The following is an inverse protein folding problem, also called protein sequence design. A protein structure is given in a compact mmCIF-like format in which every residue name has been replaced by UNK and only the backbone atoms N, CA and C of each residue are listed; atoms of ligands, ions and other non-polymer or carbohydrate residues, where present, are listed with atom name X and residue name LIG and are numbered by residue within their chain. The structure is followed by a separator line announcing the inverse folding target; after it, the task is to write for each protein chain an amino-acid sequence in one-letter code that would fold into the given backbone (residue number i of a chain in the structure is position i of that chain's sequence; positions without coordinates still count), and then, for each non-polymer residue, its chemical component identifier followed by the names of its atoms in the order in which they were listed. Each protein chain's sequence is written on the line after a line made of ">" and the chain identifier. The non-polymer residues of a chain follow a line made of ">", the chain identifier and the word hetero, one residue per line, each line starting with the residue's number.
data_IF_278689868806
#
_entry.id   IF_278689868806
#
_cell.length_a   1.000
_cell.length_b   1.000
_cell.length_c   1.000
_cell.angle_alpha   90.00
_cell.angle_beta   90.00
_cell.angle_gamma   90.00
#
_symmetry.space_group_name_H-M   'P 1'
#
loop_
_entity.id
_entity.type
_entity.pdbx_description
1 polymer ?
#
# COMPACT_ATOMS: atom_id res chain seq x y z
N UNK A 1 21.19 -38.02 26.94
CA UNK A 1 22.54 -37.06 26.44
C UNK A 1 23.02 -36.50 27.49
N UNK A 2 24.19 -37.39 27.55
CA UNK A 2 25.10 -36.80 28.92
C UNK A 2 26.61 -36.35 27.83
N UNK A 3 26.60 -34.65 27.73
CA UNK A 3 27.10 -33.83 27.00
C UNK A 3 27.27 -32.76 27.74
N UNK A 4 28.62 -32.46 28.11
CA UNK A 4 29.10 -31.36 28.83
C UNK A 4 29.02 -29.74 27.93
N UNK A 5 28.01 -29.63 26.95
CA UNK A 5 27.93 -28.39 26.02
C UNK A 5 26.73 -27.97 27.12
N UNK A 6 26.43 -26.61 27.39
CA UNK A 6 25.54 -25.60 27.81
C UNK A 6 24.32 -24.81 26.98
N UNK A 7 24.65 -25.00 25.69
CA UNK A 7 23.60 -24.63 24.91
C UNK A 7 24.39 -25.63 23.45
N UNK A 8 22.98 -25.79 22.59
CA UNK A 8 22.75 -26.74 20.95
C UNK A 8 22.41 -26.13 20.55
N UNK A 9 22.99 -26.00 18.83
CA UNK A 9 22.54 -25.18 18.38
C UNK A 9 21.42 -26.02 17.85
N UNK A 10 20.04 -25.04 17.13
CA UNK A 10 18.74 -25.62 16.09
C UNK A 10 19.23 -25.28 15.42
N UNK A 11 18.51 -26.52 14.28
CA UNK A 11 18.90 -26.50 12.60
C UNK A 11 17.69 -26.40 12.37
N UNK A 12 16.77 -26.49 11.27
CA UNK A 12 15.99 -26.75 10.53
C UNK A 12 16.66 -27.66 9.56
N UNK A 13 15.14 -28.22 8.45
CA UNK A 13 15.56 -29.74 7.61
C UNK A 13 16.70 -29.06 6.73
N UNK A 14 17.22 -27.53 6.58
CA UNK A 14 17.81 -27.76 5.03
C UNK A 14 19.06 -27.08 5.84
N UNK A 15 19.34 -27.27 7.33
CA UNK A 15 20.20 -26.78 7.50
C UNK A 15 21.01 -25.29 8.07
N UNK A 16 19.81 -24.86 8.16
CA UNK A 16 20.24 -23.75 8.61
C UNK A 16 20.15 -23.20 10.15
N UNK A 17 20.48 -22.54 10.75
CA UNK A 17 20.68 -21.98 12.07
C UNK A 17 19.98 -21.23 12.71
N UNK A 18 19.09 -21.73 13.55
CA UNK A 18 17.94 -20.99 13.89
C UNK A 18 17.82 -20.22 15.37
N UNK A 19 19.01 -20.72 15.88
CA UNK A 19 19.12 -20.47 17.09
C UNK A 19 20.24 -21.90 18.34
N UNK A 20 19.92 -20.90 19.76
CA UNK A 20 20.36 -21.83 20.68
C UNK A 20 19.17 -22.43 21.58
N UNK A 21 19.69 -24.09 21.81
CA UNK A 21 18.46 -24.36 23.01
C UNK A 21 19.78 -25.14 23.91
N UNK A 22 19.08 -24.66 25.34
CA UNK A 22 19.80 -25.28 26.41
C UNK A 22 18.64 -26.26 27.38
N UNK A 23 19.63 -26.82 28.46
CA UNK A 23 18.72 -27.41 29.34
C UNK A 23 17.51 -26.61 29.96
N UNK A 24 17.19 -25.48 29.80
CA UNK A 24 16.33 -24.76 30.89
C UNK A 24 15.51 -24.61 30.01
N UNK A 25 15.44 -24.70 28.61
CA UNK A 25 14.89 -24.52 27.47
C UNK A 25 13.47 -25.85 27.54
N UNK A 26 13.88 -26.70 27.52
CA UNK A 26 13.58 -28.07 27.69
C UNK A 26 12.95 -28.66 28.84
N UNK A 27 13.72 -28.24 29.61
CA UNK A 27 12.90 -28.06 31.40
C UNK A 27 11.65 -27.69 31.41
N UNK A 28 11.66 -26.26 31.08
CA UNK A 28 10.55 -24.98 31.29
C UNK A 28 10.16 -24.15 29.97
N UNK A 29 10.10 -24.68 28.86
CA UNK A 29 9.33 -24.40 28.09
C UNK A 29 9.07 -22.78 28.26
N UNK A 30 9.51 -22.00 28.06
CA UNK A 30 8.73 -20.61 27.85
C UNK A 30 8.42 -20.13 27.00
N UNK A 31 7.20 -20.25 26.59
CA UNK A 31 7.24 -19.18 24.76
C UNK A 31 7.07 -17.91 24.71
N UNK A 32 7.95 -16.88 24.09
CA UNK A 32 7.55 -15.93 23.68
C UNK A 32 6.77 -14.70 24.23
N UNK A 33 6.58 -13.80 24.71
CA UNK A 33 5.13 -13.28 24.99
C UNK A 33 5.37 -12.31 24.13
N UNK A 34 4.50 -12.04 23.16
CA UNK A 34 4.11 -11.02 22.23
C UNK A 34 2.66 -10.33 21.97
N UNK A 35 2.66 -8.98 21.60
CA UNK A 35 1.87 -7.99 21.53
C UNK A 35 1.44 -8.03 20.02
N UNK A 36 0.51 -7.78 19.63
CA UNK A 36 0.20 -7.88 17.72
C UNK A 36 -0.61 -6.81 17.84
N UNK A 37 -0.08 -5.48 16.95
CA UNK A 37 -0.36 -4.55 16.35
C UNK A 37 -0.47 -4.54 14.48
N UNK A 38 -1.85 -3.80 14.38
CA UNK A 38 -2.07 -3.27 13.06
C UNK A 38 -2.32 -4.80 12.12
N UNK A 39 -2.12 -6.04 12.48
CA UNK A 39 -2.85 -7.43 12.01
C UNK A 39 -3.28 -8.54 12.93
N UNK A 40 -3.86 -9.53 12.37
CA UNK A 40 -4.04 -10.25 13.42
C UNK A 40 -3.78 -11.78 12.45
N UNK A 41 -3.78 -11.89 11.51
CA UNK A 41 -3.61 -13.20 10.11
C UNK A 41 -2.27 -13.51 9.97
N UNK A 42 -2.05 -14.89 10.73
CA UNK A 42 -0.82 -15.65 11.05
C UNK A 42 0.02 -15.17 10.19
N UNK A 43 -0.64 -15.68 8.49
CA UNK A 43 0.00 -15.03 7.65
C UNK A 43 0.64 -13.82 6.94
N UNK A 44 0.35 -12.88 7.65
CA UNK A 44 1.05 -11.36 7.66
C UNK A 44 2.13 -11.36 9.15
N UNK A 45 1.74 -12.18 9.73
CA UNK A 45 2.77 -12.05 10.88
C UNK A 45 4.49 -12.74 10.79
N UNK A 46 4.95 -12.47 11.96
CA UNK A 46 6.49 -13.32 12.10
C UNK A 46 6.22 -14.31 12.25
N UNK A 47 7.22 -15.37 11.62
CA UNK A 47 8.10 -16.75 11.43
C UNK A 47 7.90 -17.27 13.07
N UNK A 48 7.24 -18.24 13.31
CA UNK A 48 6.74 -18.64 15.01
C UNK A 48 6.57 -17.88 15.62
N UNK A 49 5.08 -17.57 15.15
CA UNK A 49 3.63 -16.69 16.13
C UNK A 49 3.11 -17.78 16.46
N UNK A 50 2.85 -19.26 15.75
CA UNK A 50 1.96 -20.23 16.45
C UNK A 50 2.56 -20.80 17.67
N UNK A 51 3.95 -20.44 18.01
CA UNK A 51 4.75 -21.60 19.01
C UNK A 51 5.12 -20.09 19.94
N UNK A 52 4.95 -18.75 20.04
CA UNK A 52 4.24 -17.79 20.74
C UNK A 52 3.23 -17.76 21.95
N UNK A 53 3.01 -17.20 22.62
CA UNK A 53 2.35 -16.81 23.77
C UNK A 53 1.86 -15.13 23.02
N UNK A 54 0.33 -15.09 22.50
CA UNK A 54 0.10 -13.93 22.48
C UNK A 54 -1.05 -13.23 23.68
N UNK A 55 -0.35 -12.12 23.72
CA UNK A 55 -1.07 -11.63 24.93
C UNK A 55 -1.94 -10.82 24.69
N UNK A 56 -2.16 -9.46 23.63
CA UNK A 56 -2.68 -8.72 23.56
C UNK A 56 -2.80 -8.58 21.93
N UNK A 57 -3.99 -7.81 20.81
CA UNK A 57 -3.87 -7.95 19.87
C UNK A 57 -4.56 -6.24 19.68
N UNK A 58 -3.92 -5.41 19.10
CA UNK A 58 -4.91 -3.87 18.59
C UNK A 58 -4.82 -3.46 17.15
N UNK A 59 -5.84 -3.80 16.94
CA UNK A 59 -5.65 -3.85 14.92
C UNK A 59 -6.99 -3.26 14.77
N UNK A 60 -7.03 -2.58 13.17
CA UNK A 60 -8.11 -1.80 12.57
C UNK A 60 -8.49 -2.94 11.77
N UNK A 61 -7.60 -3.68 11.23
CA UNK A 61 -8.49 -4.87 9.91
C UNK A 61 -9.30 -5.87 10.58
N UNK A 62 -9.65 -6.94 9.45
CA UNK A 62 -10.61 -7.17 9.42
C UNK A 62 -10.33 -8.84 10.54
N UNK A 63 -11.26 -9.68 10.84
CA UNK A 63 -10.40 -10.92 11.59
C UNK A 63 -10.84 -11.67 10.83
N UNK A 64 -9.17 -12.53 10.94
CA UNK A 64 -8.94 -13.49 9.65
C UNK A 64 -8.87 -14.88 10.89
N UNK A 65 -7.52 -15.61 10.50
CA UNK A 65 -7.27 -16.88 10.64
C UNK A 65 -6.75 -17.13 12.44
N UNK A 66 -6.71 -16.03 12.82
CA UNK A 66 -6.08 -16.11 14.52
C UNK A 66 -6.72 -16.61 15.48
N UNK A 67 -6.01 -17.49 16.16
CA UNK A 67 -6.73 -18.44 17.32
C UNK A 67 -5.86 -18.06 18.70
N UNK A 68 -6.07 -18.00 20.09
CA UNK A 68 -5.20 -18.00 21.14
C UNK A 68 -5.89 -19.32 22.22
N UNK A 69 -4.64 -19.99 22.83
CA UNK A 69 -4.61 -21.35 23.68
C UNK A 69 -5.67 -20.64 24.93
N UNK A 70 -5.20 -19.00 25.26
CA UNK A 70 -5.91 -18.15 26.70
C UNK A 70 -6.68 -17.00 26.25
N UNK A 71 -7.81 -16.45 26.84
CA UNK A 71 -8.37 -14.82 26.60
C UNK A 71 -7.05 -14.19 26.69
N UNK A 72 -7.36 -13.14 25.90
CA UNK A 72 -6.52 -12.18 25.76
C UNK A 72 -7.44 -10.77 25.81
N UNK A 73 -6.05 -9.52 25.69
CA UNK A 73 -7.10 -7.98 25.50
C UNK A 73 -7.11 -8.42 23.84
N UNK A 74 -8.53 -8.64 23.15
CA UNK A 74 -8.18 -8.19 22.17
C UNK A 74 -9.42 -6.77 21.87
N UNK A 75 -8.27 -5.55 21.46
CA UNK A 75 -9.15 -4.22 21.03
C UNK A 75 -9.38 -4.57 19.20
N UNK A 76 -10.05 -3.95 18.73
CA UNK A 76 -10.24 -4.07 17.27
C UNK A 76 -11.13 -3.03 17.12
N UNK A 77 -10.81 -1.92 16.56
CA UNK A 77 -12.12 -0.78 16.51
C UNK A 77 -11.91 -0.04 14.43
N UNK A 78 -13.18 -0.18 14.29
CA UNK A 78 -13.43 0.70 12.53
C UNK A 78 -12.52 1.81 12.76
N UNK A 79 -11.64 2.01 12.84
CA UNK A 79 -10.84 3.39 12.32
C UNK A 79 -9.80 3.50 11.36
N UNK A 80 -9.58 4.40 10.71
CA UNK A 80 -8.39 4.25 9.97
C UNK A 80 -7.31 3.99 10.10
N UNK A 81 -6.51 4.09 11.39
CA UNK A 81 -5.48 3.10 11.73
C UNK A 81 -5.45 2.82 13.58
N UNK A 82 -4.11 1.88 13.21
CA UNK A 82 -4.00 1.45 14.83
C UNK A 82 -3.36 2.46 15.44
N UNK A 83 -2.95 3.44 14.83
CA UNK A 83 -2.06 4.89 15.47
C UNK A 83 -3.44 5.00 15.98
N UNK A 84 -4.64 5.64 15.83
CA UNK A 84 -5.58 6.36 16.26
C UNK A 84 -5.97 5.35 17.79
N UNK A 85 -6.10 4.28 18.07
CA UNK A 85 -6.08 2.92 18.67
C UNK A 85 -5.58 3.39 20.02
N UNK A 86 -4.10 3.18 19.80
CA UNK A 86 -3.09 3.21 20.23
C UNK A 86 -3.19 5.01 21.20
N UNK A 87 -3.39 5.91 20.43
CA UNK A 87 -3.69 7.37 20.93
C UNK A 87 -4.62 7.50 21.93
N UNK A 88 -5.62 6.47 21.69
CA UNK A 88 -7.10 6.23 22.63
C UNK A 88 -6.91 5.83 23.78
N UNK A 89 -5.66 4.46 23.38
CA UNK A 89 -5.27 4.17 24.94
C UNK A 89 -4.50 5.14 25.76
N UNK A 90 -3.50 6.26 25.32
CA UNK A 90 -2.46 6.87 26.13
C UNK A 90 -3.68 7.92 26.72
N UNK A 91 -4.95 8.46 26.13
CA UNK A 91 -6.48 8.98 26.94
C UNK A 91 -6.43 8.58 27.83
N UNK A 92 -6.84 7.34 27.17
CA UNK A 92 -7.93 5.95 28.53
C UNK A 92 -6.46 6.00 29.83
N UNK A 93 -5.98 6.00 29.54
CA UNK A 93 -4.80 6.05 30.94
C UNK A 93 -4.10 6.91 31.52
N UNK A 94 -4.71 8.46 31.13
CA UNK A 94 -4.43 9.80 31.43
C UNK A 94 -2.75 9.93 31.15
N UNK A 95 -1.64 9.05 30.28
CA UNK A 95 -0.66 8.73 30.27
C UNK A 95 -0.10 10.34 29.17
N UNK A 96 0.64 11.01 29.30
CA UNK A 96 1.35 12.44 28.40
C UNK A 96 1.93 11.87 27.00
N UNK A 97 1.78 12.46 26.45
CA UNK A 97 2.67 12.03 24.41
C UNK A 97 3.50 12.47 24.64
N UNK A 98 5.19 11.96 24.71
CA UNK A 98 5.95 12.77 24.25
C UNK A 98 5.61 12.96 22.53
N UNK A 99 6.63 13.97 22.28
CA UNK A 99 7.37 14.35 20.98
C UNK A 99 7.12 13.65 20.41
N UNK A 100 8.55 12.48 20.37
CA UNK A 100 8.79 11.55 19.11
C UNK A 100 7.62 10.41 19.08
N UNK A 101 6.61 10.58 19.88
CA UNK A 101 5.73 9.28 19.92
C UNK A 101 4.76 9.96 19.12
N UNK A 102 4.52 11.45 19.75
CA UNK A 102 3.32 12.06 19.05
C UNK A 102 3.70 12.20 17.40
N UNK A 103 4.95 12.08 16.93
CA UNK A 103 4.99 12.00 15.73
C UNK A 103 5.02 11.18 15.14
N UNK A 104 5.81 9.62 15.59
CA UNK A 104 5.12 8.27 14.95
C UNK A 104 3.75 8.20 15.00
N UNK A 105 2.86 8.55 15.73
CA UNK A 105 1.35 8.03 15.96
C UNK A 105 0.65 9.49 14.81
N UNK A 106 1.02 10.27 14.72
CA UNK A 106 1.00 11.09 13.82
C UNK A 106 1.18 10.53 11.95
N UNK A 107 2.03 10.33 11.90
CA UNK A 107 2.99 9.42 10.68
C UNK A 107 1.98 8.87 10.32
N UNK A 108 2.03 7.45 11.16
CA UNK A 108 0.74 6.82 10.58
C UNK A 108 -0.54 5.97 10.30
N UNK A 109 -1.15 7.45 11.30
CA UNK A 109 -2.26 8.15 11.34
C UNK A 109 -2.51 8.53 9.76
N UNK A 110 -1.72 9.30 9.21
CA UNK A 110 -1.50 10.00 8.00
C UNK A 110 -1.00 8.91 6.93
N UNK A 111 -0.29 8.24 7.27
CA UNK A 111 -0.43 7.03 6.79
C UNK A 111 -1.11 6.17 5.64
N UNK A 112 -1.81 5.50 6.89
CA UNK A 112 -3.14 4.36 6.76
C UNK A 112 -4.27 5.39 5.73
N UNK A 113 -4.41 6.68 6.16
CA UNK A 113 -5.63 7.51 6.12
C UNK A 113 -5.62 8.21 4.70
N UNK A 114 -4.28 7.99 3.70
CA UNK A 114 -3.52 9.42 2.38
C UNK A 114 -4.13 10.13 3.02
N UNK A 115 -3.79 10.80 3.81
CA UNK A 115 -3.97 12.12 4.47
C UNK A 115 -5.54 12.58 4.58
N UNK A 116 -6.33 11.64 5.24
CA UNK A 116 -7.93 11.73 4.82
C UNK A 116 -8.44 11.49 3.72
N UNK A 117 -7.84 10.67 2.82
CA UNK A 117 -8.61 10.41 1.71
C UNK A 117 -9.38 9.04 1.20
N UNK A 118 -8.42 8.23 1.68
CA UNK A 118 -8.82 6.66 2.40
C UNK A 118 -10.29 6.25 2.83
N UNK A 119 -11.04 5.73 2.22
CA UNK A 119 -12.24 5.53 2.79
C UNK A 119 -12.45 4.95 4.19
N UNK A 120 -11.68 4.62 4.83
CA UNK A 120 -11.40 3.88 5.79
C UNK A 120 -11.60 5.04 6.85
N UNK A 121 -11.12 6.34 7.13
CA UNK A 121 -10.64 6.98 7.74
C UNK A 121 -12.27 7.70 8.07
N UNK A 122 -11.89 7.88 9.64
CA UNK A 122 -12.94 8.16 10.91
C UNK A 122 -12.77 9.79 11.10
N UNK A 123 -13.83 10.17 11.67
CA UNK A 123 -13.32 11.61 12.49
C UNK A 123 -12.77 11.66 13.62
N UNK A 124 -12.66 9.89 14.46
CA UNK A 124 -11.82 9.92 15.40
C UNK A 124 -9.89 9.76 14.94
N UNK A 125 -10.23 9.65 13.35
CA UNK A 125 -8.54 9.92 12.71
C UNK A 125 -8.12 11.50 12.87
N UNK A 126 -9.03 12.06 12.51
CA UNK A 126 -8.88 13.92 12.64
C UNK A 126 -8.77 14.05 13.26
N UNK A 127 -9.64 13.70 14.52
CA UNK A 127 -9.44 14.44 15.80
C UNK A 127 -8.13 13.92 16.89
N UNK A 128 -7.51 12.44 16.59
CA UNK A 128 -6.35 12.17 16.98
C UNK A 128 -5.23 13.16 16.39
N UNK A 129 -5.27 13.06 15.03
CA UNK A 129 -3.87 14.39 14.55
C UNK A 129 -4.42 15.36 14.47
N UNK A 130 -5.31 16.19 14.95
CA UNK A 130 -5.32 17.48 15.30
C UNK A 130 -5.06 17.45 16.46
N UNK A 131 -5.01 16.52 18.11
CA UNK A 131 -4.45 16.09 19.12
C UNK A 131 -2.86 16.45 19.15
N UNK A 132 -2.53 15.74 18.27
CA UNK A 132 -1.29 15.26 18.12
C UNK A 132 -0.33 16.30 17.33
N UNK A 133 -1.15 17.10 16.88
CA UNK A 133 -0.14 18.61 15.90
C UNK A 133 -0.31 19.22 16.63
N UNK A 134 -1.28 19.58 17.68
CA UNK A 134 -1.02 20.64 18.72
C UNK A 134 0.26 20.57 19.53
N UNK A 135 0.78 19.18 19.63
CA UNK A 135 2.44 18.78 20.71
C UNK A 135 3.76 19.16 19.88
N UNK A 136 3.16 18.69 17.75
CA UNK A 136 4.24 18.71 17.01
C UNK A 136 4.26 20.17 16.92
N UNK A 137 3.70 20.85 15.95
CA UNK A 137 3.28 22.42 15.70
C UNK A 137 3.52 21.88 14.17
N UNK A 138 3.27 21.27 13.65
CA UNK A 138 3.56 20.80 12.32
C UNK A 138 2.68 21.64 10.79
N UNK A 139 3.20 21.81 10.26
CA UNK A 139 2.71 22.16 8.75
C UNK A 139 2.70 20.98 7.94
N UNK A 140 0.94 20.34 8.56
CA UNK A 140 0.62 18.82 8.30
C UNK A 140 0.57 18.37 6.94
N UNK A 141 0.37 19.36 5.66
CA UNK A 141 0.12 19.53 4.73
C UNK A 141 1.71 19.45 3.63
N UNK A 142 2.41 20.34 3.96
CA UNK A 142 3.70 20.06 4.15
C UNK A 142 4.40 18.42 4.12
N UNK A 143 4.20 18.13 5.40
CA UNK A 143 4.77 17.03 6.14
C UNK A 143 4.68 15.81 5.39
N UNK A 144 2.99 15.62 5.01
CA UNK A 144 2.20 14.62 4.46
C UNK A 144 2.96 14.58 3.22
N UNK A 145 2.93 15.34 2.41
CA UNK A 145 3.58 15.83 1.12
C UNK A 145 4.71 15.00 0.74
N UNK A 146 5.66 15.76 1.96
CA UNK A 146 7.47 15.17 2.01
C UNK A 146 7.39 13.78 2.81
N UNK A 147 6.48 13.26 3.09
CA UNK A 147 6.47 11.78 4.01
C UNK A 147 5.59 10.71 2.95
N UNK A 148 4.85 11.06 1.99
CA UNK A 148 4.67 10.34 1.20
C UNK A 148 5.64 10.43 -0.06
N UNK A 149 6.16 11.03 -0.58
CA UNK A 149 7.15 11.96 -1.65
C UNK A 149 7.92 10.61 -1.48
N UNK A 150 8.68 10.22 -0.20
CA UNK A 150 9.61 9.41 0.44
C UNK A 150 9.13 8.39 0.45
N UNK A 151 7.97 8.07 0.89
CA UNK A 151 7.28 6.65 0.84
C UNK A 151 7.24 5.97 -1.04
N UNK A 152 7.17 6.69 -1.59
CA UNK A 152 6.27 5.77 -2.88
C UNK A 152 7.11 6.70 -3.66
N UNK A 153 8.75 7.53 -3.35
CA UNK A 153 9.62 7.63 -4.57
C UNK A 153 10.28 6.42 -5.18
N UNK A 154 9.29 6.58 -6.52
CA UNK A 154 10.01 5.15 -7.91
C UNK A 154 11.33 5.57 -7.96
N UNK A 155 12.25 6.30 -7.47
CA UNK A 155 13.88 6.29 -7.31
C UNK A 155 14.71 5.01 -7.14
N UNK A 156 15.13 4.55 -8.33
CA UNK A 156 15.73 3.03 -8.13
C UNK A 156 14.96 2.62 -8.84
N UNK A 157 13.65 2.12 -8.90
CA UNK A 157 12.42 0.94 -9.19
C UNK A 157 12.91 0.95 -10.81
N UNK A 158 13.21 0.05 -12.16
CA UNK A 158 13.76 -0.10 -13.57
C UNK A 158 11.95 0.33 -14.10
N UNK A 159 12.11 1.46 -14.80
CA UNK A 159 10.69 1.15 -15.40
C UNK A 159 9.87 0.13 -16.29
N UNK A 160 10.15 -0.78 -16.75
CA UNK A 160 10.20 -2.02 -16.65
C UNK A 160 9.26 -2.38 -15.23
N UNK A 161 10.12 -2.82 -14.33
CA UNK A 161 9.24 -2.95 -12.83
C UNK A 161 7.94 -2.62 -12.77
N UNK A 162 8.18 -0.27 -12.93
CA UNK A 162 6.82 0.52 -12.64
C UNK A 162 5.91 0.19 -14.00
N UNK A 163 6.42 -0.55 -15.31
CA UNK A 163 4.96 -0.71 -15.88
C UNK A 163 4.38 -2.06 -15.76
N UNK A 164 5.44 -3.15 -15.27
CA UNK A 164 4.33 -4.35 -14.92
C UNK A 164 3.83 -4.82 -13.49
N UNK A 165 4.25 -3.95 -13.20
CA UNK A 165 3.92 -3.93 -11.58
C UNK A 165 2.55 -4.53 -11.86
N UNK A 166 1.19 -3.34 -12.24
CA UNK A 166 -0.26 -3.77 -12.31
C UNK A 166 -0.04 -4.03 -13.38
N UNK A 167 0.32 -4.05 -15.02
CA UNK A 167 0.07 -4.39 -15.99
C UNK A 167 -0.83 -5.61 -16.42
N UNK A 168 -1.91 -5.03 -16.91
CA UNK A 168 -3.12 -6.40 -17.59
C UNK A 168 -3.64 -5.85 -19.12
N UNK A 169 -3.71 -7.00 -19.63
CA UNK A 169 -4.21 -7.17 -21.17
C UNK A 169 -5.39 -7.28 -21.15
N UNK A 170 -6.30 -7.14 -22.32
CA UNK A 170 -7.94 -6.73 -22.67
C UNK A 170 -8.02 -6.84 -24.27
N UNK A 171 -9.02 -7.64 -24.33
CA UNK A 171 -9.40 -7.74 -25.61
C UNK A 171 -10.63 -6.90 -25.60
N UNK A 172 -10.37 -5.35 -26.06
CA UNK A 172 -11.86 -4.35 -26.24
C UNK A 172 -11.97 -4.49 -27.68
N UNK A 173 -13.54 -5.79 -27.88
CA UNK A 173 -13.80 -5.96 -29.07
C UNK A 173 -13.15 -6.54 -29.89
N UNK A 174 -12.32 -5.49 -31.16
CA UNK A 174 -11.31 -5.50 -32.20
C UNK A 174 -9.87 -5.45 -31.80
N UNK A 175 -9.30 -4.99 -30.42
CA UNK A 175 -8.61 -3.98 -30.44
C UNK A 175 -7.84 -5.02 -28.85
N UNK A 176 -6.43 -5.28 -29.39
CA UNK A 176 -5.38 -5.77 -28.37
C UNK A 176 -4.85 -4.85 -27.40
N UNK A 177 -5.59 -4.51 -25.94
CA UNK A 177 -5.04 -3.20 -25.40
C UNK A 177 -4.49 -3.51 -23.98
N UNK A 178 -3.79 -3.08 -23.40
CA UNK A 178 -2.50 -3.28 -22.65
C UNK A 178 -2.96 -1.94 -21.62
N UNK A 179 -3.10 -2.02 -20.55
CA UNK A 179 -3.25 -0.85 -19.44
C UNK A 179 -2.19 -0.94 -17.85
N UNK A 180 -1.80 -0.85 -17.57
CA UNK A 180 -0.95 -0.31 -16.49
C UNK A 180 -1.33 0.73 -16.00
N UNK A 181 -1.17 0.41 -14.39
CA UNK A 181 -1.61 1.56 -12.98
C UNK A 181 -0.73 1.72 -12.29
N UNK A 182 0.21 2.86 -12.23
CA UNK A 182 1.40 3.21 -11.08
C UNK A 182 0.37 4.10 -10.00
N UNK A 183 0.06 3.83 -8.74
CA UNK A 183 -0.32 5.08 -7.76
C UNK A 183 1.03 5.28 -7.63
N UNK A 184 1.05 7.01 -7.56
CA UNK A 184 1.62 8.27 -6.67
C UNK A 184 1.43 9.27 -6.03
N UNK A 185 2.38 9.67 -5.28
CA UNK A 185 2.14 10.58 -4.03
C UNK A 185 3.02 12.10 -4.73
N UNK A 186 4.34 11.68 -5.47
CA UNK A 186 5.19 12.59 -6.45
C UNK A 186 4.87 12.59 -7.63
N UNK A 187 4.01 13.17 -8.41
CA UNK A 187 3.96 13.08 -9.66
C UNK A 187 5.28 13.61 -10.39
N UNK A 188 5.81 14.20 -9.96
CA UNK A 188 6.53 15.22 -10.06
C UNK A 188 7.77 14.18 -10.45
N UNK A 189 8.29 13.19 -10.09
CA UNK A 189 9.33 12.26 -9.84
C UNK A 189 8.71 11.10 -11.22
N UNK A 190 7.17 10.94 -11.48
CA UNK A 190 7.21 9.98 -12.50
C UNK A 190 7.33 11.34 -14.08
N UNK A 191 7.34 12.55 -14.19
CA UNK A 191 7.11 13.04 -15.12
C UNK A 191 8.95 13.41 -15.38
N UNK A 192 9.44 13.46 -14.43
CA UNK A 192 10.70 13.86 -14.88
C UNK A 192 11.44 12.52 -15.74
N UNK A 193 10.72 11.42 -15.65
CA UNK A 193 11.35 10.47 -16.40
C UNK A 193 10.26 9.87 -17.38
N UNK A 194 9.36 11.36 -17.91
CA UNK A 194 8.21 10.83 -18.62
C UNK A 194 8.87 10.14 -20.37
N UNK A 195 9.58 10.89 -20.67
CA UNK A 195 9.91 10.41 -22.35
C UNK A 195 10.66 8.82 -21.99
N UNK A 196 11.44 8.51 -20.91
CA UNK A 196 11.67 7.41 -20.66
C UNK A 196 10.71 6.25 -20.57
N UNK A 197 9.38 6.13 -19.92
CA UNK A 197 8.20 6.28 -19.94
C UNK A 197 7.43 5.68 -21.15
N UNK A 198 7.86 7.07 -21.88
CA UNK A 198 6.85 7.07 -23.57
C UNK A 198 7.75 5.94 -24.30
N UNK A 199 9.25 5.87 -24.17
CA UNK A 199 10.17 4.86 -24.68
C UNK A 199 9.72 3.74 -24.80
N UNK A 200 9.40 3.30 -23.58
CA UNK A 200 9.06 2.07 -23.20
C UNK A 200 7.50 1.68 -23.22
N UNK A 201 5.98 2.87 -23.49
CA UNK A 201 5.57 2.25 -23.72
C UNK A 201 5.39 2.26 -25.48
N UNK A 202 5.81 2.49 -26.17
CA UNK A 202 5.75 2.86 -27.40
C UNK A 202 6.89 1.14 -27.67
N UNK A 203 7.90 0.85 -27.02
CA UNK A 203 8.55 -0.17 -27.31
C UNK A 203 7.41 -1.04 -27.34
N UNK A 204 6.79 -1.53 -25.96
CA UNK A 204 5.93 -2.53 -25.65
C UNK A 204 5.00 -2.53 -26.53
N UNK A 205 4.40 -1.77 -26.94
CA UNK A 205 3.08 -1.28 -28.10
C UNK A 205 3.48 -2.49 -29.31
N UNK A 206 4.39 -1.77 -29.70
CA UNK A 206 4.64 -2.34 -30.86
C UNK A 206 5.43 -3.97 -30.88
N UNK A 207 6.25 -4.71 -29.55
CA UNK A 207 6.93 -5.77 -29.58
C UNK A 207 5.71 -6.82 -29.25
N UNK A 208 4.48 -6.60 -28.65
CA UNK A 208 3.81 -6.97 -28.51
C UNK A 208 2.39 -7.05 -29.34
N UNK A 209 2.41 -6.73 -30.09
CA UNK A 209 1.19 -6.10 -31.09
C UNK A 209 0.18 -5.41 -30.53
N UNK A 210 0.18 -4.14 -29.30
CA UNK A 210 -0.99 -4.22 -29.24
C UNK A 210 -1.76 -2.79 -30.48
N UNK A 211 -3.07 -2.87 -29.85
CA UNK A 211 -4.10 -1.59 -30.38
C UNK A 211 -3.74 -0.30 -29.58
N UNK A 212 -3.69 -0.35 -28.21
CA UNK A 212 -4.00 0.68 -27.13
C UNK A 212 -3.01 0.35 -26.19
N UNK A 213 -1.79 0.92 -26.04
CA UNK A 213 -1.25 0.42 -24.69
C UNK A 213 -1.01 1.72 -23.52
N UNK A 214 -1.97 1.85 -22.55
CA UNK A 214 -2.09 3.06 -21.86
C UNK A 214 -1.52 2.89 -20.20
N UNK A 215 -1.02 3.69 -19.83
CA UNK A 215 -0.18 3.71 -18.25
C UNK A 215 -0.95 4.91 -17.58
N UNK A 216 -1.83 4.20 -16.41
CA UNK A 216 -2.64 5.24 -15.39
C UNK A 216 -1.18 5.34 -14.27
N UNK A 217 -1.55 6.74 -14.08
CA UNK A 217 -0.19 7.23 -13.03
C UNK A 217 -1.31 7.71 -12.23
N UNK A 218 -1.98 7.14 -11.20
CA UNK A 218 -2.78 7.72 -9.98
C UNK A 218 -2.19 8.79 -9.14
N UNK A 219 -2.74 10.15 -9.26
CA UNK A 219 -2.13 10.62 -7.90
C UNK A 219 -3.36 11.05 -6.96
N UNK A 220 -2.95 9.98 -5.70
CA UNK A 220 -4.06 9.65 -4.48
C UNK A 220 -4.52 10.65 -4.09
N UNK A 221 -3.18 12.14 -4.11
CA UNK A 221 -4.39 13.17 -3.46
C UNK A 221 -5.08 13.88 -4.09
N UNK A 222 -5.07 14.21 -5.47
CA UNK A 222 -5.34 14.76 -6.47
C UNK A 222 -7.05 14.00 -6.80
N UNK A 223 -7.13 12.85 -6.55
CA UNK A 223 -7.90 11.85 -7.13
C UNK A 223 -8.37 11.86 -8.24
N UNK A 224 -7.67 11.45 -8.77
CA UNK A 224 -7.46 11.43 -10.49
C UNK A 224 -5.87 10.43 -10.78
N UNK A 225 -6.11 10.73 -12.75
CA UNK A 225 -5.33 9.62 -13.12
C UNK A 225 -4.62 10.57 -14.14
N UNK A 226 -2.65 11.16 -14.00
CA UNK A 226 -2.29 11.44 -15.40
C UNK A 226 -2.27 10.28 -16.59
N UNK A 227 -2.24 10.19 -17.52
CA UNK A 227 -2.47 8.95 -18.38
C UNK A 227 -1.26 9.09 -19.70
N UNK A 228 -0.30 8.02 -19.97
CA UNK A 228 0.36 8.05 -21.07
C UNK A 228 0.34 6.72 -21.46
N UNK A 229 0.09 7.26 -22.94
CA UNK A 229 -0.44 6.00 -24.05
C UNK A 229 0.35 5.83 -25.33
N UNK A 230 0.50 4.77 -25.83
CA UNK A 230 0.08 4.70 -27.05
C UNK A 230 -0.55 3.92 -28.37
N UNK A 231 -1.33 4.44 -28.87
CA UNK A 231 -2.58 3.90 -29.54
C UNK A 231 -2.72 3.96 -31.54
N UNK A 232 -3.05 3.06 -31.76
CA UNK A 232 -2.98 2.85 -33.08
C UNK A 232 -3.87 3.79 -33.83
N UNK A 233 -4.84 4.55 -32.99
CA UNK A 233 -5.60 5.72 -33.15
C UNK A 233 -6.19 6.59 -32.36
N UNK A 234 -5.31 7.51 -31.94
CA UNK A 234 -5.48 8.45 -30.91
C UNK A 234 -7.11 8.80 -30.14
N UNK A 235 -8.06 9.13 -31.46
CA UNK A 235 -9.23 9.44 -31.36
C UNK A 235 -10.09 8.59 -30.54
N UNK A 236 -9.58 7.22 -30.06
CA UNK A 236 -10.21 6.49 -29.01
C UNK A 236 -10.14 6.99 -27.93
N UNK A 237 -8.76 7.71 -27.49
CA UNK A 237 -8.46 8.02 -26.06
C UNK A 237 -8.82 9.36 -26.26
N UNK A 238 -9.05 10.13 -27.21
CA UNK A 238 -9.93 11.36 -26.95
C UNK A 238 -11.79 11.18 -26.69
N UNK A 239 -11.80 10.25 -27.95
CA UNK A 239 -13.28 10.01 -27.15
C UNK A 239 -13.90 9.26 -26.06
N UNK A 240 -12.73 8.38 -25.14
CA UNK A 240 -13.04 7.63 -24.23
C UNK A 240 -12.92 8.91 -22.96
N UNK A 241 -12.21 9.89 -22.65
CA UNK A 241 -12.13 10.19 -21.95
C UNK A 241 -12.60 11.86 -21.59
N UNK A 242 -13.24 12.29 -22.97
CA UNK A 242 -13.35 13.75 -23.41
C UNK A 242 -12.09 14.46 -22.91
N UNK A 243 -10.90 14.49 -23.86
CA UNK A 243 -9.92 15.17 -23.57
C UNK A 243 -9.34 15.26 -24.71
N UNK A 244 -8.51 16.17 -25.08
CA UNK A 244 -7.25 16.33 -26.42
C UNK A 244 -6.72 15.25 -25.88
N UNK A 245 -5.90 15.15 -26.91
CA UNK A 245 -5.11 13.86 -27.56
C UNK A 245 -3.65 14.35 -27.00
N UNK A 246 -3.04 14.56 -25.59
CA UNK A 246 -2.15 15.11 -25.00
C UNK A 246 -1.25 13.93 -24.06
N UNK A 247 -0.26 14.01 -24.07
CA UNK A 247 0.41 12.87 -23.39
C UNK A 247 0.48 13.72 -21.82
N UNK A 248 0.28 13.07 -20.49
CA UNK A 248 0.15 13.87 -19.27
C UNK A 248 -0.73 14.11 -19.00
N UNK A 249 -2.27 14.36 -19.94
CA UNK A 249 -3.14 14.81 -19.37
C UNK A 249 -3.59 14.33 -18.26
N UNK A 250 -4.33 15.12 -17.52
CA UNK A 250 -4.93 14.69 -15.84
C UNK A 250 -6.55 14.15 -16.13
N UNK A 251 -6.65 13.21 -15.40
CA UNK A 251 -8.11 12.82 -15.88
C UNK A 251 -8.57 12.94 -14.26
N UNK A 252 -9.44 13.68 -13.74
CA UNK A 252 -10.29 13.83 -12.65
C UNK A 252 -11.57 12.68 -12.22
N UNK A 253 -11.28 12.14 -11.19
CA UNK A 253 -11.82 10.93 -10.78
C UNK A 253 -11.31 9.96 -11.02
N UNK A 254 -10.58 9.90 -12.85
CA UNK A 254 -10.45 8.18 -12.95
C UNK A 254 -9.28 7.71 -11.73
N UNK A 255 -9.57 6.72 -11.04
CA UNK A 255 -8.95 6.00 -9.57
C UNK A 255 -8.72 4.49 -10.17
N UNK A 256 -9.86 3.92 -11.02
CA UNK A 256 -9.58 2.82 -10.60
C UNK A 256 -9.80 2.03 -12.56
N UNK A 257 -8.98 1.47 -12.94
CA UNK A 257 -8.48 0.77 -14.44
C UNK A 257 -9.94 -0.06 -14.77
N UNK A 258 -10.44 -0.79 -13.92
CA UNK A 258 -11.40 -1.85 -13.90
C UNK A 258 -12.81 -1.48 -14.10
N UNK A 259 -13.04 0.08 -13.32
CA UNK A 259 -14.47 0.39 -13.12
C UNK A 259 -14.48 1.45 -13.94
N UNK A 260 -13.75 2.29 -14.47
CA UNK A 260 -13.60 3.37 -15.07
C UNK A 260 -13.17 3.69 -16.66
N UNK A 261 -11.85 3.26 -16.25
CA UNK A 261 -11.08 3.18 -17.43
C UNK A 261 -11.54 2.22 -19.01
N UNK A 262 -11.65 0.94 -18.11
CA UNK A 262 -11.63 -0.31 -19.67
C UNK A 262 -13.17 -0.52 -19.98
N UNK A 263 -14.48 0.24 -19.04
CA UNK A 263 -15.57 0.29 -19.71
C UNK A 263 -15.34 1.57 -20.96
N UNK A 264 -14.87 2.93 -20.25
CA UNK A 264 -15.05 4.15 -21.38
C UNK A 264 -14.17 3.86 -22.93
N UNK A 265 -13.13 2.96 -22.37
CA UNK A 265 -12.12 2.46 -23.95
C UNK A 265 -13.29 1.63 -24.66
N UNK A 266 -14.09 0.94 -24.43
CA UNK A 266 -14.61 -0.14 -25.05
C UNK A 266 -15.93 0.43 -25.64
N UNK A 267 -16.49 1.64 -24.96
CA UNK A 267 -17.60 2.27 -25.01
C UNK A 267 -17.56 3.24 -26.29
N UNK A 268 -15.98 3.75 -26.37
CA UNK A 268 -15.41 4.59 -27.38
C UNK A 268 -15.22 4.07 -28.56
N UNK A 269 -14.18 2.49 -28.68
CA UNK A 269 -13.97 1.91 -29.63
C UNK A 269 -15.31 1.41 -30.59
N UNK A 270 -16.58 0.87 -30.11
CA UNK A 270 -17.30 0.88 -30.02
C UNK A 270 -18.69 1.72 -31.20
N UNK A 271 -18.23 2.81 -30.34
CA UNK A 271 -18.79 4.23 -31.33
C UNK A 271 -17.83 4.65 -32.38
N UNK A 272 -16.79 4.41 -32.29
CA UNK A 272 -15.83 4.71 -33.68
C UNK A 272 -15.87 3.55 -34.58
N UNK A 273 -16.23 1.96 -34.47
CA UNK A 273 -16.09 1.68 -35.51
C UNK A 273 -17.80 1.07 -36.11
N UNK A 274 -18.51 2.21 -35.77
CA UNK A 274 -19.93 2.22 -36.15
C UNK A 274 -20.44 3.52 -36.70
N UNK A 275 -19.57 4.49 -36.73
CA UNK A 275 -19.58 5.82 -37.85
C UNK A 275 -19.01 5.33 -39.09
#
# INVERSE_FOLDING_TARGET
>A
ISTNHRNYPVIDKDGRFLGFINKKHILSPQRKKVILVDHNEYVQSVDGLKEAEILEIVDHHKLGDISTSMPINFRNSIVGSTCTIIYQVFREYNIDIEYNIAGLLISGILSDTLYFKSPTTTDMDRNAVNYLNQILNLDIENYVMEMFKTGTSLEGESIEDIFYNDFKEFYLESHKTGISQVFTLDIDDVFRRKELILDFIETTHKNNNYDITLLLITDILKEGSYILYKSVNDNIISTAFDTEVEQGVFLEGIISRKKQVVPKLQEAIHYINNM
#
